data_IF_409844718583
#
_entry.id   IF_409844718583
#
_cell.length_a   1.000
_cell.length_b   1.000
_cell.length_c   1.000
_cell.angle_alpha   90.00
_cell.angle_beta   90.00
_cell.angle_gamma   90.00
#
_symmetry.space_group_name_H-M   'P 1'
#
loop_
_entity.id
_entity.type
_entity.pdbx_description
1 polymer ?
#
# COMPACT_ATOMS: atom_id res chain seq x y z
N UNK A 1 2.97 7.31 -11.91
CA UNK A 1 3.25 8.78 -12.53
C UNK A 1 4.70 8.54 -13.13
N UNK A 2 5.05 8.72 -14.58
CA UNK A 2 6.41 8.76 -15.22
C UNK A 2 7.33 9.50 -14.14
N UNK A 3 6.99 10.47 -13.76
CA UNK A 3 8.16 11.40 -13.74
C UNK A 3 8.51 11.02 -11.89
N UNK A 4 7.90 10.13 -11.23
CA UNK A 4 8.46 9.87 -9.37
C UNK A 4 9.70 8.86 -10.23
N UNK A 5 9.55 8.15 -11.21
CA UNK A 5 10.87 6.61 -11.56
C UNK A 5 11.82 7.05 -11.09
N UNK A 6 12.75 8.28 -10.86
CA UNK A 6 13.83 8.46 -10.06
C UNK A 6 13.96 8.78 -9.07
N UNK A 7 12.85 8.96 -8.00
CA UNK A 7 12.45 9.22 -6.85
C UNK A 7 12.93 7.95 -6.13
N UNK A 8 13.07 8.10 -4.77
CA UNK A 8 12.86 7.21 -3.73
C UNK A 8 11.38 6.86 -3.32
N UNK A 9 11.10 5.11 -3.07
CA UNK A 9 9.61 4.80 -2.71
C UNK A 9 9.11 4.44 -4.51
N UNK A 10 9.98 4.95 -5.58
CA UNK A 10 9.41 4.20 -6.89
C UNK A 10 10.78 4.17 -7.95
N UNK A 11 12.00 4.28 -7.84
CA UNK A 11 12.89 3.87 -8.63
C UNK A 11 12.59 2.00 -9.12
N UNK A 12 13.23 1.98 -10.59
CA UNK A 12 12.95 1.17 -11.22
C UNK A 12 12.99 -0.31 -10.38
N UNK A 13 14.53 -0.42 -9.37
CA UNK A 13 15.00 -1.60 -8.60
C UNK A 13 13.97 -1.41 -7.78
N UNK A 14 13.59 -0.68 -6.81
CA UNK A 14 13.09 -0.82 -5.41
C UNK A 14 11.38 -1.60 -6.27
N UNK A 15 10.95 -0.96 -7.13
CA UNK A 15 9.77 -1.79 -7.93
C UNK A 15 10.02 -3.06 -8.45
N UNK A 16 11.18 -3.40 -9.15
CA UNK A 16 11.89 -4.88 -9.68
C UNK A 16 11.84 -5.70 -8.05
N UNK A 17 12.32 -5.01 -7.16
CA UNK A 17 12.96 -5.99 -5.97
C UNK A 17 11.01 -6.25 -5.22
N UNK A 18 10.20 -4.89 -5.10
CA UNK A 18 8.99 -5.97 -5.03
C UNK A 18 8.21 -6.85 -5.74
N UNK A 19 8.44 -6.30 -6.56
CA UNK A 19 7.64 -7.23 -7.80
C UNK A 19 8.08 -8.57 -7.84
N UNK A 20 9.44 -8.95 -7.27
CA UNK A 20 10.19 -10.19 -7.39
C UNK A 20 9.60 -10.74 -6.12
N UNK A 21 9.85 -10.10 -4.44
CA UNK A 21 8.97 -10.56 -3.69
C UNK A 21 7.35 -11.19 -3.54
N UNK A 22 6.53 -10.60 -4.28
CA UNK A 22 5.23 -10.77 -4.77
C UNK A 22 5.77 -12.17 -5.54
N UNK A 23 6.37 -12.20 -6.54
CA UNK A 23 6.35 -13.70 -7.16
C UNK A 23 7.14 -14.81 -6.40
N UNK A 24 7.70 -13.98 -5.61
CA UNK A 24 8.10 -15.37 -4.95
C UNK A 24 6.83 -16.25 -3.38
N UNK A 25 5.12 -15.61 -3.79
CA UNK A 25 4.26 -16.52 -3.67
C UNK A 25 3.63 -15.57 -2.14
N UNK A 26 4.15 -14.24 -2.13
CA UNK A 26 3.08 -13.21 -1.18
C UNK A 26 2.41 -12.53 -1.92
N UNK A 27 1.36 -12.44 -1.01
CA UNK A 27 -0.42 -12.05 -1.40
C UNK A 27 0.33 -10.35 -0.85
N UNK A 28 -0.29 -9.17 -1.78
CA UNK A 28 -0.63 -8.32 -1.36
C UNK A 28 -2.13 -7.98 -0.43
N UNK A 29 -2.42 -7.75 0.07
CA UNK A 29 -3.71 -8.25 0.84
C UNK A 29 -4.56 -7.08 0.81
N UNK A 30 -3.73 -5.71 0.23
CA UNK A 30 -5.04 -4.51 0.01
C UNK A 30 -5.45 -4.95 -1.83
N UNK A 31 -4.35 -5.26 -2.96
CA UNK A 31 -4.89 -5.76 -3.98
C UNK A 31 -5.13 -7.20 -4.04
N UNK A 32 -5.12 -7.78 -3.59
CA UNK A 32 -5.75 -8.67 -3.42
C UNK A 32 -7.35 -8.15 -2.98
N UNK A 33 -7.98 -7.54 -2.62
CA UNK A 33 -9.24 -7.29 -2.50
C UNK A 33 -10.01 -6.03 -3.22
N UNK A 34 -9.04 -5.10 -3.73
CA UNK A 34 -8.75 -4.12 -4.14
C UNK A 34 -7.70 -3.78 -5.66
N UNK A 35 -7.83 -4.86 -6.52
CA UNK A 35 -6.94 -4.69 -7.58
C UNK A 35 -6.54 -3.32 -8.67
N UNK A 36 -7.94 -2.77 -8.67
CA UNK A 36 -8.16 -1.92 -9.38
C UNK A 36 -8.05 0.01 -8.89
N UNK A 37 -8.78 -0.32 -8.03
CA UNK A 37 -8.71 1.09 -6.45
C UNK A 37 -7.10 1.55 -6.84
N UNK A 38 -7.68 2.85 -7.23
CA UNK A 38 -6.87 3.64 -7.49
C UNK A 38 -6.99 4.73 -6.32
N UNK A 39 -5.88 5.89 -6.55
CA UNK A 39 -6.29 6.83 -5.11
C UNK A 39 -5.88 6.72 -3.55
N UNK A 40 -5.55 5.16 -3.28
CA UNK A 40 -5.69 4.50 -2.27
C UNK A 40 -4.51 5.00 -1.51
N UNK A 41 -4.09 5.77 -1.06
CA UNK A 41 -2.73 6.10 -0.34
C UNK A 41 -2.79 5.42 1.49
N UNK A 42 -1.31 5.58 1.77
CA UNK A 42 -1.01 5.17 3.24
C UNK A 42 -0.09 6.24 3.27
N UNK A 43 0.49 7.81 3.09
CA UNK A 43 1.34 8.17 2.98
C UNK A 43 1.17 9.67 2.43
N UNK A 44 0.85 10.62 2.73
CA UNK A 44 1.24 12.23 2.08
C UNK A 44 2.45 12.63 2.57
N UNK A 45 2.96 13.64 2.28
CA UNK A 45 3.95 14.54 2.10
C UNK A 45 2.99 15.63 3.04
N UNK A 46 3.99 16.23 4.17
CA UNK A 46 3.56 17.61 4.87
C UNK A 46 3.52 18.76 4.43
N UNK A 47 4.01 18.71 3.46
CA UNK A 47 4.56 20.01 2.15
C UNK A 47 2.82 19.73 1.39
N UNK A 48 2.95 21.40 0.87
CA UNK A 48 1.65 21.29 0.05
C UNK A 48 -0.11 21.12 0.09
N UNK A 49 -0.54 20.42 1.08
CA UNK A 49 -1.57 19.98 1.71
C UNK A 49 -1.61 18.81 0.99
N UNK A 50 -0.43 18.24 0.72
CA UNK A 50 -0.50 16.68 -0.26
C UNK A 50 -1.90 15.66 -0.01
N UNK A 51 -2.55 15.66 1.93
CA UNK A 51 -3.10 14.89 2.23
C UNK A 51 -4.36 15.65 1.69
N UNK A 52 -4.94 16.89 1.97
CA UNK A 52 -6.10 17.05 1.35
C UNK A 52 -6.30 17.23 -0.05
N UNK A 53 -5.18 17.10 -0.60
CA UNK A 53 -5.45 16.63 -2.00
C UNK A 53 -5.34 15.22 -2.83
N UNK A 54 -4.91 14.41 -1.88
CA UNK A 54 -4.66 12.88 -2.20
C UNK A 54 -3.72 13.11 -3.19
N UNK A 55 -2.72 13.89 -3.27
CA UNK A 55 -1.40 13.91 -3.51
C UNK A 55 -0.41 12.69 -2.71
N UNK A 56 -0.64 11.15 -2.72
CA UNK A 56 -0.23 10.44 -1.95
C UNK A 56 0.49 9.09 -2.53
N UNK A 57 0.80 8.71 -1.78
CA UNK A 57 1.67 6.88 -2.01
C UNK A 57 1.43 5.61 -0.84
N UNK A 58 1.30 4.60 -1.58
CA UNK A 58 0.89 3.66 -0.64
C UNK A 58 2.01 2.66 -0.80
N UNK A 59 2.60 2.59 0.54
CA UNK A 59 3.81 2.05 0.99
C UNK A 59 4.05 1.65 2.26
N UNK A 60 2.72 1.61 2.76
CA UNK A 60 2.18 0.34 3.95
C UNK A 60 1.56 -0.98 3.24
N UNK A 61 2.17 -1.83 3.93
CA UNK A 61 1.92 -3.24 3.20
C UNK A 61 1.60 -4.09 4.29
N UNK A 62 0.43 -4.93 4.30
CA UNK A 62 0.34 -6.25 4.52
C UNK A 62 0.52 -7.08 3.73
N UNK A 63 1.74 -8.11 3.42
CA UNK A 63 1.81 -8.82 2.43
C UNK A 63 1.79 -10.76 3.32
N UNK A 64 1.08 -11.49 3.02
CA UNK A 64 0.91 -12.67 3.56
C UNK A 64 1.29 -13.62 2.91
N UNK A 65 1.74 -14.80 3.45
CA UNK A 65 2.07 -15.93 2.61
C UNK A 65 0.71 -16.77 2.07
N UNK A 66 0.64 -17.30 1.39
CA UNK A 66 -0.88 -18.18 0.60
C UNK A 66 -1.66 -19.05 1.74
N UNK A 67 -0.82 -19.21 2.66
CA UNK A 67 -1.22 -20.30 3.50
C UNK A 67 -2.39 -19.32 4.62
N UNK A 68 -2.65 -18.23 4.80
CA UNK A 68 -3.63 -17.27 4.83
C UNK A 68 -4.56 -16.81 4.13
N UNK A 69 -4.17 -17.32 3.23
CA UNK A 69 -5.37 -16.36 2.00
C UNK A 69 -7.01 -16.85 1.99
N UNK A 70 -7.31 -17.60 2.63
CA UNK A 70 -8.71 -18.40 3.20
C UNK A 70 -9.38 -17.70 4.09
N UNK A 71 -8.36 -17.99 4.69
CA UNK A 71 -8.64 -16.35 6.24
C UNK A 71 -8.83 -14.94 6.10
N UNK A 72 -8.39 -14.73 4.57
CA UNK A 72 -8.57 -12.84 4.33
C UNK A 72 -9.97 -12.69 4.60
N UNK A 73 -10.44 -11.69 4.79
CA UNK A 73 -11.73 -10.85 5.27
C UNK A 73 -11.51 -9.80 4.86
N UNK A 74 -11.01 -8.72 4.60
CA UNK A 74 -10.81 -7.25 3.90
C UNK A 74 -9.72 -6.85 4.92
N UNK A 75 -8.84 -5.86 3.84
CA UNK A 75 -7.75 -5.07 4.08
C UNK A 75 -7.99 -3.78 4.11
N UNK A 76 -7.68 -2.64 4.90
CA UNK A 76 -8.23 -1.43 5.46
C UNK A 76 -7.18 -0.59 5.15
N UNK A 77 -7.00 0.92 4.94
CA UNK A 77 -6.05 2.12 4.69
C UNK A 77 -7.40 2.90 5.76
N UNK A 78 -6.73 3.66 6.69
CA UNK A 78 -7.73 4.37 7.81
C UNK A 78 -6.97 6.02 7.30
N UNK A 79 -7.42 6.57 6.23
CA UNK A 79 -7.32 7.42 5.43
C UNK A 79 -7.26 8.47 6.57
N UNK A 80 -8.98 8.31 7.91
CA UNK A 80 -9.12 9.53 8.70
C UNK A 80 -8.54 9.63 9.77
N UNK A 81 -7.56 8.89 10.13
CA UNK A 81 -6.19 8.94 10.94
C UNK A 81 -5.53 9.63 11.20
N UNK A 82 -5.53 10.72 11.84
CA UNK A 82 -4.68 11.98 11.84
C UNK A 82 -3.14 11.15 13.10
N UNK A 83 -2.19 12.28 13.10
CA UNK A 83 -1.11 11.87 13.77
C UNK A 83 0.15 11.89 13.53
N UNK A 84 0.50 11.41 12.17
CA UNK A 84 1.59 10.84 11.56
C UNK A 84 1.46 11.05 9.69
N UNK A 85 2.81 11.67 9.48
CA UNK A 85 2.74 12.09 7.70
C UNK A 85 2.11 9.94 6.75
N UNK A 86 1.94 9.40 7.66
CA UNK A 86 1.34 8.15 7.34
C UNK A 86 0.18 7.85 7.92
N UNK A 87 -0.90 7.25 7.23
CA UNK A 87 -2.15 7.19 7.85
C UNK A 87 -2.24 4.98 8.28
N UNK A 88 -2.94 4.42 9.23
CA UNK A 88 -2.87 3.26 9.77
C UNK A 88 -3.37 2.51 8.72
N UNK A 89 -2.54 0.85 7.94
CA UNK A 89 -2.92 0.13 7.87
C UNK A 89 -3.81 -0.97 8.15
N UNK A 90 -4.74 -1.85 7.92
CA UNK A 90 -5.31 -3.07 8.53
C UNK A 90 -5.72 -4.38 7.74
N UNK A 91 -5.69 -5.47 8.70
CA UNK A 91 -6.14 -7.10 8.02
C UNK A 91 -6.50 -7.15 8.39
N UNK A 92 -8.03 -7.84 8.33
CA UNK A 92 -8.98 -8.44 9.37
C UNK A 92 -8.92 -10.40 8.81
N UNK A 93 -8.41 -11.22 9.53
CA UNK A 93 -8.29 -12.89 9.51
C UNK A 93 -9.83 -13.14 9.91
N UNK A 94 -10.00 -13.88 9.29
CA UNK A 94 -11.27 -14.89 9.83
C UNK A 94 -10.61 -15.75 11.06
N UNK A 95 -11.79 -16.31 11.82
CA UNK A 95 -11.03 -17.44 12.60
C UNK A 95 -10.47 -18.65 12.07
#
# INVERSE_FOLDING_TARGET
>A
PKTNRKNAGFTGEERAKFSRLLENGFIDTFRYFYPDLEGAYSWWSYRFHAREKNAGWRIDYFLVSPALKDRLEDALIYKDVYGSDHCPVGLILKD
#
